data_IF_339736295538
#
_entry.id   IF_339736295538
#
_cell.length_a   1.000
_cell.length_b   1.000
_cell.length_c   1.000
_cell.angle_alpha   90.00
_cell.angle_beta   90.00
_cell.angle_gamma   90.00
#
_symmetry.space_group_name_H-M   'P 1'
#
loop_
_entity.id
_entity.type
_entity.pdbx_description
1 polymer ?
#
# COMPACT_ATOMS: atom_id res chain seq x y z
N UNK A 1 3.41 -0.46 -5.63
CA UNK A 1 2.43 -0.53 -6.31
C UNK A 1 2.51 -2.58 -5.95
N UNK A 2 1.28 -2.68 -5.89
CA UNK A 2 0.72 -4.19 -5.64
C UNK A 2 -0.07 -4.59 -6.48
N UNK A 3 -0.67 -5.97 -7.00
CA UNK A 3 -1.80 -6.24 -7.80
C UNK A 3 -2.88 -7.00 -6.51
N UNK A 4 -2.09 -7.02 -5.73
CA UNK A 4 -3.54 -7.65 -5.02
C UNK A 4 -4.70 -6.57 -4.23
N UNK A 5 -3.82 -5.03 -3.69
CA UNK A 5 -4.11 -3.84 -3.08
C UNK A 5 -4.71 -3.09 -4.14
N UNK A 6 -4.47 -3.32 -5.07
CA UNK A 6 -4.82 -2.45 -6.12
C UNK A 6 -6.46 -2.73 -6.98
N UNK A 7 -6.40 -4.33 -6.52
CA UNK A 7 -8.23 -4.47 -7.04
C UNK A 7 -8.42 -5.73 -7.14
N UNK A 8 -7.63 -6.81 -6.42
CA UNK A 8 -8.18 -8.59 -6.03
C UNK A 8 -8.85 -8.60 -5.23
N UNK A 9 -7.70 -8.37 -3.60
CA UNK A 9 -8.77 -7.95 -2.78
C UNK A 9 -9.72 -6.92 -2.28
N UNK A 10 -9.79 -5.90 -2.89
CA UNK A 10 -11.06 -5.08 -2.81
C UNK A 10 -12.12 -5.97 -3.64
N UNK A 11 -11.92 -6.84 -4.98
CA UNK A 11 -12.84 -7.47 -5.76
C UNK A 11 -13.34 -8.93 -4.72
N UNK A 12 -12.75 -9.33 -4.03
CA UNK A 12 -12.90 -10.78 -3.05
C UNK A 12 -13.84 -10.14 -2.04
N UNK A 13 -13.35 -9.13 -1.24
CA UNK A 13 -14.32 -8.51 -0.28
C UNK A 13 -15.39 -8.40 -0.82
N UNK A 14 -15.65 -7.77 -1.72
CA UNK A 14 -16.95 -7.72 -2.46
C UNK A 14 -17.82 -8.80 -2.91
N UNK A 15 -17.51 -9.32 -3.24
CA UNK A 15 -17.41 -10.94 -2.87
C UNK A 15 -17.97 -11.48 -1.90
N UNK A 16 -17.41 -11.43 -0.90
CA UNK A 16 -17.39 -11.92 0.81
C UNK A 16 -18.80 -11.33 1.12
N UNK A 17 -18.82 -9.91 0.62
CA UNK A 17 -19.59 -9.25 1.49
C UNK A 17 -21.40 -9.36 0.89
N UNK A 18 -21.36 -10.26 -0.27
CA UNK A 18 -22.70 -10.98 -0.85
C UNK A 18 -23.35 -11.88 0.24
N UNK A 19 -22.23 -12.61 1.31
CA UNK A 19 -22.93 -13.17 1.85
C UNK A 19 -22.61 -12.64 3.29
N UNK A 20 -23.43 -13.73 4.26
CA UNK A 20 -23.50 -13.04 5.67
C UNK A 20 -22.30 -14.08 6.32
N UNK A 21 -21.64 -13.86 6.99
CA UNK A 21 -20.99 -14.53 8.12
C UNK A 21 -21.15 -14.21 9.55
N UNK A 22 -21.36 -15.18 10.44
CA UNK A 22 -22.09 -14.94 12.15
C UNK A 22 -20.35 -15.31 12.76
N UNK A 23 -19.67 -16.44 12.12
CA UNK A 23 -18.34 -17.08 12.89
C UNK A 23 -17.00 -16.11 12.34
N UNK A 24 -15.82 -16.86 12.64
CA UNK A 24 -14.63 -16.27 11.83
C UNK A 24 -14.30 -17.36 11.07
N UNK A 25 -15.17 -18.83 11.12
CA UNK A 25 -15.00 -20.03 10.55
C UNK A 25 -15.96 -19.38 8.74
N UNK A 26 -17.03 -19.49 9.25
CA UNK A 26 -18.17 -18.51 8.18
C UNK A 26 -17.08 -17.39 7.38
N UNK A 27 -16.73 -16.86 8.33
CA UNK A 27 -16.02 -15.48 7.25
C UNK A 27 -14.95 -16.13 6.09
N UNK A 28 -13.88 -17.07 7.13
CA UNK A 28 -12.88 -17.91 6.18
C UNK A 28 -13.46 -18.62 4.82
N UNK A 29 -14.49 -19.60 5.27
CA UNK A 29 -15.20 -20.01 4.11
C UNK A 29 -15.68 -19.13 2.97
N UNK A 30 -16.31 -18.06 3.57
CA UNK A 30 -16.64 -17.29 2.33
C UNK A 30 -15.89 -16.46 1.79
N UNK A 31 -14.48 -16.06 2.29
CA UNK A 31 -13.20 -15.63 1.53
C UNK A 31 -13.30 -17.08 0.57
N UNK A 32 -13.00 -17.98 0.89
CA UNK A 32 -12.22 -19.04 0.20
C UNK A 32 -13.05 -19.29 -0.95
N UNK A 33 -14.73 -19.52 -1.08
CA UNK A 33 -15.31 -19.40 -2.06
C UNK A 33 -15.48 -18.04 -3.02
N UNK A 34 -15.55 -17.41 -2.36
CA UNK A 34 -15.19 -15.95 -3.22
C UNK A 34 -13.66 -15.54 -3.98
N UNK A 35 -12.67 -16.61 -3.53
CA UNK A 35 -11.88 -16.62 -4.49
C UNK A 35 -11.88 -17.54 -5.22
N UNK A 36 -12.58 -18.94 -5.25
CA UNK A 36 -13.01 -19.85 -5.96
C UNK A 36 -13.40 -19.63 -7.24
N UNK A 37 -14.72 -18.50 -6.48
CA UNK A 37 -15.67 -17.92 -8.08
C UNK A 37 -15.47 -16.73 -8.97
N UNK A 38 -14.03 -16.67 -8.55
CA UNK A 38 -13.76 -15.26 -8.65
C UNK A 38 -13.44 -15.44 -10.57
N UNK A 39 -13.65 -14.81 -11.36
CA UNK A 39 -13.50 -14.66 -12.61
C UNK A 39 -12.18 -14.33 -13.26
N UNK A 40 -11.17 -15.36 -14.04
CA UNK A 40 -9.76 -15.41 -14.32
C UNK A 40 -9.43 -13.80 -15.10
N UNK A 41 -10.87 -13.85 -16.00
CA UNK A 41 -11.44 -12.63 -16.53
C UNK A 41 -11.04 -11.20 -15.96
N UNK A 42 -11.82 -11.22 -14.83
CA UNK A 42 -11.62 -9.79 -14.21
C UNK A 42 -10.12 -9.94 -13.53
N UNK A 43 -9.47 -10.37 -13.39
CA UNK A 43 -8.64 -10.57 -12.47
C UNK A 43 -7.24 -9.81 -13.51
N UNK A 44 -7.55 -10.78 -15.15
CA UNK A 44 -6.81 -9.90 -16.71
C UNK A 44 -6.99 -8.58 -16.46
N UNK A 45 -8.39 -7.70 -15.95
CA UNK A 45 -8.70 -6.11 -15.81
C UNK A 45 -7.44 -5.65 -14.94
N UNK A 46 -7.74 -6.74 -13.71
CA UNK A 46 -6.47 -6.27 -12.76
C UNK A 46 -4.91 -5.79 -13.20
N UNK A 47 -4.69 -6.86 -13.59
CA UNK A 47 -3.15 -6.48 -14.16
C UNK A 47 -3.22 -5.68 -15.07
N UNK A 48 -4.14 -5.46 -16.45
CA UNK A 48 -3.75 -4.61 -17.16
C UNK A 48 -3.99 -2.92 -16.69
N UNK A 49 -4.79 -2.90 -15.54
CA UNK A 49 -4.76 -1.63 -14.47
C UNK A 49 -3.30 -1.51 -14.00
N UNK A 50 -2.92 -2.62 -13.39
CA UNK A 50 -0.78 -2.07 -12.67
C UNK A 50 -0.15 -1.98 -14.07
N UNK A 51 -0.41 -2.88 -14.89
CA UNK A 51 0.58 -1.66 -16.04
C UNK A 51 0.55 -0.57 -16.65
N UNK A 52 -1.01 -0.55 -16.57
CA UNK A 52 -1.47 0.93 -16.68
C UNK A 52 -0.56 2.11 -15.76
N UNK A 53 -0.87 1.45 -14.50
CA UNK A 53 -0.50 2.42 -13.84
C UNK A 53 0.93 2.12 -13.63
N UNK A 54 2.10 1.69 -14.19
CA UNK A 54 3.29 1.30 -13.96
C UNK A 54 3.87 2.39 -15.22
N UNK A 55 3.04 2.72 -15.96
CA UNK A 55 3.41 3.62 -17.77
C UNK A 55 2.94 4.96 -16.69
N UNK A 56 2.07 4.84 -16.12
CA UNK A 56 1.63 6.88 -15.05
C UNK A 56 3.15 6.63 -13.98
N UNK A 57 3.48 5.62 -13.32
CA UNK A 57 5.00 6.17 -12.86
C UNK A 57 5.74 6.29 -13.39
N UNK A 58 6.54 6.00 -14.74
CA UNK A 58 7.18 6.07 -15.77
C UNK A 58 6.80 7.56 -16.60
N UNK A 59 6.05 8.42 -16.11
CA UNK A 59 5.34 9.52 -16.82
C UNK A 59 5.68 10.18 -15.83
N UNK A 60 5.92 9.99 -14.24
CA UNK A 60 5.78 10.62 -13.53
C UNK A 60 7.48 10.26 -12.77
N UNK A 61 8.39 9.80 -13.87
CA UNK A 61 9.30 9.64 -12.79
C UNK A 61 9.47 8.81 -11.60
N UNK A 62 8.70 8.22 -11.32
CA UNK A 62 8.92 7.25 -10.20
C UNK A 62 7.81 7.61 -9.24
N UNK A 63 6.91 8.61 -9.35
CA UNK A 63 5.87 9.15 -8.60
C UNK A 63 4.57 8.60 -8.45
N UNK A 64 4.10 8.48 -7.24
CA UNK A 64 2.55 7.95 -7.67
C UNK A 64 1.45 8.66 -7.54
N UNK A 65 1.89 10.16 -7.55
CA UNK A 65 0.75 10.99 -7.97
C UNK A 65 0.06 11.18 -9.19
N UNK A 66 -1.19 10.27 -9.30
CA UNK A 66 -1.42 10.16 -10.37
C UNK A 66 -3.18 9.20 -10.17
N UNK A 67 -3.80 9.61 -11.10
CA UNK A 67 -5.30 8.34 -10.73
C UNK A 67 -5.22 7.25 -11.56
N UNK A 68 -5.50 6.59 -11.20
CA UNK A 68 -5.28 4.97 -11.69
C UNK A 68 -6.20 5.11 -13.11
N UNK A 69 -5.44 4.69 -13.86
CA UNK A 69 -6.27 4.82 -15.76
C UNK A 69 -6.97 3.72 -15.42
N UNK A 70 -8.65 3.54 -16.21
CA UNK A 70 -9.85 3.05 -16.08
C UNK A 70 -9.76 2.05 -17.44
N UNK A 71 -8.99 2.95 -18.67
CA UNK A 71 -9.18 1.78 -19.91
C UNK A 71 -10.31 1.16 -20.15
N UNK A 72 -11.47 1.55 -19.96
CA UNK A 72 -12.87 1.52 -20.11
C UNK A 72 -12.59 -0.57 -20.53
N UNK A 73 -11.82 -1.18 -19.86
CA UNK A 73 -11.57 -2.41 -19.94
C UNK A 73 -13.00 -3.66 -20.25
N UNK A 74 -13.54 -3.31 -19.47
CA UNK A 74 -15.13 -4.23 -19.77
C UNK A 74 -15.76 -3.78 -21.34
N UNK A 75 -15.58 -2.46 -21.83
CA UNK A 75 -16.06 -1.93 -23.01
C UNK A 75 -15.33 -2.76 -23.96
N UNK A 76 -13.98 -2.41 -24.33
CA UNK A 76 -12.95 -3.24 -24.88
C UNK A 76 -13.32 -4.44 -25.03
N UNK A 77 -13.57 -5.08 -24.14
CA UNK A 77 -13.87 -7.04 -24.24
C UNK A 77 -14.73 -6.88 -25.15
N UNK A 78 -15.76 -6.22 -24.49
CA UNK A 78 -17.21 -7.04 -25.04
C UNK A 78 -17.34 -6.31 -27.35
N UNK A 79 -16.43 -5.94 -27.04
CA UNK A 79 -16.26 -5.49 -28.86
C UNK A 79 -14.86 -6.08 -29.23
N UNK A 80 -14.68 -7.19 -28.48
CA UNK A 80 -13.01 -8.28 -29.02
C UNK A 80 -11.73 -6.96 -29.22
N UNK A 81 -11.87 -6.01 -28.52
CA UNK A 81 -10.63 -4.99 -28.65
C UNK A 81 -9.68 -4.80 -27.42
N UNK A 82 -10.00 -5.96 -26.21
CA UNK A 82 -9.44 -5.63 -25.30
C UNK A 82 -7.66 -5.74 -25.41
N UNK A 83 -6.22 -4.90 -25.11
CA UNK A 83 -5.64 -4.87 -25.06
C UNK A 83 -5.14 -6.47 -24.19
N UNK A 84 -4.17 -6.70 -24.18
CA UNK A 84 -3.63 -7.78 -23.27
C UNK A 84 -2.13 -7.51 -22.62
N UNK A 85 -2.11 -6.15 -22.57
CA UNK A 85 -0.90 -5.61 -21.81
C UNK A 85 -0.76 -3.79 -22.47
N UNK A 86 -1.00 -3.09 -21.21
CA UNK A 86 -0.35 -2.03 -21.72
C UNK A 86 0.94 -1.40 -22.61
N UNK A 87 0.58 -0.48 -23.59
CA UNK A 87 1.59 0.21 -23.90
C UNK A 87 2.28 1.61 -23.68
N UNK A 88 3.69 1.19 -23.16
CA UNK A 88 4.66 2.61 -22.46
C UNK A 88 4.84 2.95 -24.18
N UNK A 89 4.84 4.44 -24.32
CA UNK A 89 5.56 5.23 -25.71
C UNK A 89 6.88 4.93 -24.93
N UNK A 90 7.36 4.58 -26.56
CA UNK A 90 8.80 4.83 -26.58
C UNK A 90 9.57 6.40 -25.80
N UNK A 91 9.22 7.49 -26.56
CA UNK A 91 9.27 8.33 -25.69
C UNK A 91 9.58 9.20 -24.20
N UNK A 92 8.05 8.17 -23.79
CA UNK A 92 8.22 8.19 -22.06
C UNK A 92 9.25 7.28 -21.28
N UNK A 93 9.82 5.81 -22.62
CA UNK A 93 10.62 5.16 -21.51
C UNK A 93 12.02 5.80 -21.72
N UNK A 94 12.36 6.49 -23.15
CA UNK A 94 13.32 7.20 -22.75
C UNK A 94 13.50 8.24 -21.95
N UNK A 95 12.74 9.29 -21.77
CA UNK A 95 12.21 10.26 -21.02
C UNK A 95 12.71 10.32 -19.85
N UNK A 96 11.91 8.47 -19.12
CA UNK A 96 12.76 8.09 -17.81
C UNK A 96 13.76 7.70 -17.46
N UNK A 97 14.17 6.63 -18.03
CA UNK A 97 15.63 6.16 -18.39
C UNK A 97 16.23 7.48 -18.53
N UNK A 98 16.53 8.54 -19.12
CA UNK A 98 17.18 9.43 -19.28
C UNK A 98 17.26 10.55 -17.88
N UNK A 99 16.33 10.37 -17.00
CA UNK A 99 16.09 10.99 -15.64
C UNK A 99 16.43 9.89 -14.84
N UNK A 100 16.57 9.00 -15.11
CA UNK A 100 16.98 7.89 -13.95
C UNK A 100 18.49 7.69 -14.17
N UNK A 101 19.08 7.49 -15.37
CA UNK A 101 20.41 7.74 -15.34
C UNK A 101 21.09 9.03 -14.85
N UNK A 102 20.50 9.92 -14.97
CA UNK A 102 21.12 11.06 -14.25
C UNK A 102 21.14 11.24 -12.92
N UNK A 103 20.35 10.63 -11.94
CA UNK A 103 19.75 10.74 -10.68
C UNK A 103 21.15 10.06 -9.77
N UNK A 104 21.79 11.04 -9.17
CA UNK A 104 22.42 10.62 -8.23
C UNK A 104 21.72 9.90 -7.15
N UNK A 105 22.48 8.09 -7.60
CA UNK A 105 22.24 7.20 -6.81
C UNK A 105 22.84 6.87 -5.29
N UNK A 106 23.98 7.56 -5.02
CA UNK A 106 24.43 7.69 -3.86
C UNK A 106 23.85 8.58 -3.04
N UNK A 107 23.80 9.91 -3.55
CA UNK A 107 23.11 10.84 -2.58
C UNK A 107 21.55 10.32 -2.22
N UNK A 108 20.93 9.81 -3.21
CA UNK A 108 19.29 9.19 -2.41
C UNK A 108 19.93 7.84 -1.80
N UNK A 109 20.87 7.06 -1.54
CA UNK A 109 21.80 5.86 -0.90
C UNK A 109 21.43 6.37 0.35
N UNK A 110 21.96 7.78 0.83
CA UNK A 110 22.84 9.02 1.86
C UNK A 110 21.09 8.73 2.76
N UNK A 111 20.20 9.73 1.85
CA UNK A 111 19.20 9.90 2.19
C UNK A 111 18.27 8.85 2.98
N UNK A 112 18.23 7.79 2.46
CA UNK A 112 17.41 6.75 2.88
C UNK A 112 18.17 6.74 4.22
N UNK A 113 19.57 5.71 4.16
CA UNK A 113 20.70 5.52 5.30
C UNK A 113 19.74 6.72 6.49
N UNK A 114 20.21 8.26 6.33
CA UNK A 114 19.76 8.65 7.59
C UNK A 114 18.54 8.54 7.58
N UNK A 115 17.04 8.65 7.04
CA UNK A 115 15.63 8.56 7.69
C UNK A 115 16.15 6.97 7.80
N UNK A 116 16.60 6.19 8.18
CA UNK A 116 16.58 5.07 8.46
C UNK A 116 17.02 4.73 10.06
N UNK A 117 18.52 5.96 10.08
CA UNK A 117 18.89 6.05 11.21
C UNK A 117 18.24 6.65 12.25
N UNK A 118 16.89 7.54 11.73
CA UNK A 118 16.55 8.78 12.48
C UNK A 118 15.20 7.60 13.25
N UNK A 119 14.68 6.72 12.73
CA UNK A 119 13.35 5.87 12.42
C UNK A 119 14.06 4.73 13.90
N UNK A 120 15.12 4.43 13.73
CA UNK A 120 15.92 3.52 14.32
C UNK A 120 16.39 4.28 15.80
N UNK A 121 16.64 5.07 15.85
CA UNK A 121 16.91 6.32 17.25
C UNK A 121 15.27 6.69 18.00
N UNK A 122 14.00 6.59 16.83
CA UNK A 122 13.09 7.27 17.42
C UNK A 122 12.29 5.72 17.92
N UNK A 123 12.44 4.58 17.10
CA UNK A 123 12.39 3.00 17.83
C UNK A 123 13.03 2.63 19.04
N UNK A 124 14.13 3.20 19.11
CA UNK A 124 14.77 3.03 19.98
C UNK A 124 14.30 3.09 21.68
N UNK A 125 14.10 4.88 21.38
CA UNK A 125 13.84 5.75 22.67
C UNK A 125 11.88 5.26 22.73
N UNK A 126 11.43 4.84 21.90
CA UNK A 126 9.98 4.37 22.07
C UNK A 126 10.13 3.35 22.67
N UNK A 127 10.61 2.43 22.57
CA UNK A 127 11.24 1.22 23.78
C UNK A 127 11.95 1.27 24.86
N UNK A 128 12.59 2.67 24.81
CA UNK A 128 13.26 3.15 25.93
C UNK A 128 11.89 3.13 27.27
N UNK A 129 11.01 4.31 26.90
CA UNK A 129 9.78 4.99 27.35
C UNK A 129 8.74 3.68 27.76
N UNK A 130 8.80 2.63 26.72
CA UNK A 130 7.43 1.72 27.55
C UNK A 130 8.58 0.71 28.27
N UNK A 131 9.35 0.42 28.79
CA UNK A 131 10.74 -0.60 29.58
C UNK A 131 10.50 1.02 30.92
N UNK A 132 10.30 2.13 30.56
CA UNK A 132 10.34 2.86 31.98
C UNK A 132 9.21 2.43 32.58
N UNK A 133 9.60 1.79 34.28
CA UNK A 133 8.68 1.73 35.26
C UNK A 133 8.13 3.20 35.73
N UNK A 134 6.56 3.64 35.87
CA UNK A 134 6.06 4.67 36.41
C UNK A 134 6.36 4.52 37.71
N UNK A 135 7.27 4.83 38.61
CA UNK A 135 7.86 4.46 39.79
C UNK A 135 6.69 6.42 40.25
N UNK A 136 6.90 6.26 41.58
CA UNK A 136 6.35 7.46 42.61
C UNK A 136 7.28 8.87 42.00
N UNK A 137 8.24 8.66 41.65
CA UNK A 137 9.13 9.80 41.55
C UNK A 137 8.98 10.24 40.22
N UNK A 138 9.07 9.61 39.14
CA UNK A 138 8.62 9.39 37.75
C UNK A 138 6.88 10.42 37.57
N UNK A 139 6.11 9.78 38.49
CA UNK A 139 4.71 10.32 38.78
C UNK A 139 4.57 11.73 39.07
N UNK A 140 5.56 12.49 40.03
CA UNK A 140 5.59 13.66 41.00
C UNK A 140 6.19 14.43 39.67
N UNK A 141 7.58 13.96 38.91
CA UNK A 141 8.50 14.96 37.45
C UNK A 141 7.11 15.29 36.94
N UNK A 142 6.37 14.33 36.14
CA UNK A 142 5.45 14.41 35.31
C UNK A 142 4.07 15.66 35.72
N UNK A 143 3.72 15.35 36.93
CA UNK A 143 2.81 16.53 37.48
C UNK A 143 3.58 17.94 37.96
N UNK A 144 4.60 18.11 37.75
CA UNK A 144 5.69 19.17 37.71
C UNK A 144 5.87 19.68 36.31
N UNK A 145 5.90 18.87 35.44
CA UNK A 145 5.62 19.43 34.04
C UNK A 145 4.17 19.53 33.39
N UNK A 146 3.32 19.44 34.33
CA UNK A 146 1.60 19.68 34.09
C UNK A 146 1.31 18.67 32.89
N UNK A 147 2.42 17.71 32.92
CA UNK A 147 1.58 16.56 31.87
C UNK A 147 0.74 15.25 32.70
N UNK A 148 -0.19 15.20 32.59
CA UNK A 148 -1.46 13.83 33.53
C UNK A 148 -1.15 12.32 32.06
N UNK A 149 -0.97 11.70 33.18
CA UNK A 149 -0.60 10.06 32.69
C UNK A 149 -1.95 9.47 32.02
N UNK A 150 -1.60 8.90 31.20
CA UNK A 150 -2.85 8.01 30.71
C UNK A 150 -3.14 7.12 30.98
N UNK A 151 -4.48 6.67 32.14
CA UNK A 151 -4.37 5.40 32.45
C UNK A 151 -5.09 4.39 31.46
N UNK A 152 -4.31 3.51 31.35
CA UNK A 152 -4.93 2.77 30.53
C UNK A 152 -5.44 1.42 31.76
N UNK A 153 -5.82 0.99 32.69
CA UNK A 153 -7.18 0.57 33.23
C UNK A 153 -7.97 0.11 32.01
N UNK A 154 -7.64 -1.00 31.17
CA UNK A 154 -8.40 -1.94 30.86
C UNK A 154 -9.34 -2.85 31.93
N UNK A 155 -11.07 -2.32 31.80
CA UNK A 155 -11.93 -2.69 32.67
C UNK A 155 -12.42 -4.17 31.58
#
# INVERSE_FOLDING_TARGET
MNVLDLGFFAAIQALQHKSSARSIDELVANVARAFDEYPYERLGHTFLSLLACMVETLIRFGDNTYKVPHHSKVKNERVGNLRQNARCPRDVFLAAKAYLNATDAAAMERDFEAERREDEEMNDLSRRLQSMAMDEELLDALKRMNIVPISVEME
#
